data_IF_174254626830
#
_entry.id   IF_174254626830
#
_cell.length_a   1.000
_cell.length_b   1.000
_cell.length_c   1.000
_cell.angle_alpha   90.00
_cell.angle_beta   90.00
_cell.angle_gamma   90.00
#
_symmetry.space_group_name_H-M   'P 1'
#
loop_
_entity.id
_entity.type
_entity.pdbx_description
1 polymer ?
#
# COMPACT_ATOMS: atom_id res chain seq x y z
N UNK A 1 -57.31 -32.17 -20.50
CA UNK A 1 -55.87 -31.85 -19.26
C UNK A 1 -54.97 -31.14 -20.00
N UNK A 2 -54.72 -29.78 -20.43
CA UNK A 2 -53.70 -29.03 -20.47
C UNK A 2 -52.28 -29.11 -19.97
N UNK A 3 -51.30 -30.11 -21.01
CA UNK A 3 -50.13 -30.66 -20.69
C UNK A 3 -49.42 -28.92 -20.52
N UNK A 4 -49.87 -27.84 -21.43
CA UNK A 4 -48.77 -26.91 -21.76
C UNK A 4 -49.35 -25.77 -20.55
N UNK A 5 -50.09 -25.63 -19.85
CA UNK A 5 -49.96 -24.88 -18.49
C UNK A 5 -49.24 -25.61 -17.65
N UNK A 6 -48.93 -26.87 -17.14
CA UNK A 6 -47.93 -27.25 -16.18
C UNK A 6 -46.37 -26.90 -16.32
N UNK A 7 -46.47 -26.91 -17.80
CA UNK A 7 -45.22 -26.49 -18.49
C UNK A 7 -44.58 -25.24 -18.63
N UNK A 8 -45.47 -24.36 -18.74
CA UNK A 8 -45.60 -22.86 -18.31
C UNK A 8 -45.13 -22.34 -16.82
N UNK A 9 -45.64 -23.33 -15.76
CA UNK A 9 -44.95 -22.86 -14.54
C UNK A 9 -44.37 -23.46 -14.14
N UNK A 10 -42.75 -24.57 -14.71
CA UNK A 10 -42.33 -24.78 -14.72
C UNK A 10 -41.17 -24.14 -15.21
N UNK A 11 -41.46 -23.45 -16.52
CA UNK A 11 -40.51 -22.58 -17.17
C UNK A 11 -40.19 -21.22 -16.34
N UNK A 12 -41.72 -20.89 -15.63
CA UNK A 12 -42.10 -19.71 -14.91
C UNK A 12 -40.63 -19.84 -13.61
N UNK A 13 -40.98 -20.83 -13.19
CA UNK A 13 -39.90 -21.28 -11.79
C UNK A 13 -38.10 -21.67 -12.11
N UNK A 14 -38.22 -21.11 -13.26
CA UNK A 14 -36.79 -21.27 -13.09
C UNK A 14 -36.23 -19.87 -13.84
N UNK A 15 -36.75 -18.67 -13.93
CA UNK A 15 -36.30 -17.69 -14.11
C UNK A 15 -36.40 -16.80 -12.54
N UNK A 16 -36.21 -17.65 -11.49
CA UNK A 16 -35.75 -16.96 -10.45
C UNK A 16 -34.23 -16.56 -10.61
N UNK A 17 -33.73 -15.73 -10.95
CA UNK A 17 -32.62 -14.93 -10.86
C UNK A 17 -31.57 -15.52 -9.64
N UNK A 18 -30.93 -16.11 -10.50
CA UNK A 18 -29.09 -15.84 -9.85
C UNK A 18 -28.82 -14.57 -10.17
N UNK A 19 -28.91 -13.53 -9.21
CA UNK A 19 -28.43 -12.37 -8.55
C UNK A 19 -27.03 -12.82 -8.24
N UNK A 20 -26.60 -12.63 -9.10
CA UNK A 20 -25.06 -12.60 -9.30
C UNK A 20 -24.46 -11.61 -8.75
N UNK A 21 -24.20 -11.69 -7.43
CA UNK A 21 -24.11 -10.38 -6.48
C UNK A 21 -22.45 -10.15 -7.30
N UNK A 22 -22.08 -9.99 -8.17
CA UNK A 22 -20.64 -9.14 -8.63
C UNK A 22 -20.12 -8.11 -6.95
N UNK A 23 -19.58 -9.33 -6.40
CA UNK A 23 -18.72 -8.43 -5.86
C UNK A 23 -17.15 -7.60 -6.36
N UNK A 24 -17.41 -6.19 -6.93
CA UNK A 24 -16.79 -5.67 -7.52
C UNK A 24 -15.75 -5.63 -6.23
N UNK A 25 -14.57 -6.26 -6.25
CA UNK A 25 -13.40 -6.37 -5.84
C UNK A 25 -12.43 -5.38 -6.23
N UNK A 26 -12.49 -3.70 -5.60
CA UNK A 26 -11.84 -2.68 -6.01
C UNK A 26 -10.25 -3.20 -5.93
N UNK A 27 -9.95 -3.62 -6.99
CA UNK A 27 -8.64 -3.62 -7.12
C UNK A 27 -7.57 -2.41 -6.83
N UNK A 28 -6.68 -2.56 -5.44
CA UNK A 28 -5.39 -1.92 -5.61
C UNK A 28 -4.73 -1.58 -6.51
N UNK A 29 -4.40 -0.15 -6.54
CA UNK A 29 -3.48 0.32 -7.76
C UNK A 29 -2.24 -0.38 -7.54
N UNK A 30 -1.76 -0.40 -8.75
CA UNK A 30 -0.50 -0.89 -8.77
C UNK A 30 0.73 -0.11 -8.32
N UNK A 31 0.41 1.17 -8.23
CA UNK A 31 1.52 2.35 -7.63
C UNK A 31 1.07 2.46 -6.82
N UNK A 32 0.14 2.14 -5.58
CA UNK A 32 -0.17 2.61 -3.82
C UNK A 32 -0.13 1.27 -3.46
N UNK A 33 0.63 1.66 -2.04
CA UNK A 33 0.57 0.10 -0.96
C UNK A 33 -0.88 0.39 -0.50
N UNK A 34 -1.09 -0.89 0.46
CA UNK A 34 -2.19 -0.66 1.70
C UNK A 34 -1.56 0.14 2.40
N UNK A 35 -2.72 0.51 3.63
CA UNK A 35 -2.91 1.15 4.90
C UNK A 35 -1.60 0.70 5.43
N UNK A 36 -0.48 1.63 5.96
CA UNK A 36 0.86 1.10 7.27
C UNK A 36 0.27 0.64 8.24
N UNK A 37 0.66 -0.60 8.88
CA UNK A 37 -0.03 -1.32 9.67
C UNK A 37 1.34 -1.68 10.20
N UNK A 38 1.53 -1.76 11.80
CA UNK A 38 2.31 -1.69 12.70
C UNK A 38 1.87 -0.89 14.32
N UNK A 39 2.39 -0.91 15.23
CA UNK A 39 3.12 -0.45 16.65
C UNK A 39 2.97 1.28 16.59
N UNK A 40 3.63 1.68 15.74
CA UNK A 40 3.34 2.83 15.79
C UNK A 40 3.33 3.77 14.10
N UNK A 41 3.28 2.90 13.13
CA UNK A 41 3.23 3.61 11.50
C UNK A 41 1.99 2.89 11.65
N UNK A 42 0.50 3.64 11.52
CA UNK A 42 -0.60 2.66 11.03
C UNK A 42 -1.97 3.15 10.27
N UNK A 43 -1.37 4.79 10.37
CA UNK A 43 -2.31 5.37 8.97
C UNK A 43 -1.32 6.03 7.93
N UNK A 44 -2.14 6.00 6.64
CA UNK A 44 -1.79 6.38 5.19
C UNK A 44 -1.17 4.92 4.70
N UNK A 45 -0.49 5.53 3.20
CA UNK A 45 0.18 4.82 2.16
C UNK A 45 1.20 5.55 1.35
N UNK A 46 1.48 4.35 1.01
CA UNK A 46 2.84 5.16 -0.09
C UNK A 46 2.31 5.22 -1.97
N UNK A 47 2.99 6.10 -2.22
CA UNK A 47 2.37 6.07 -3.98
C UNK A 47 3.87 6.21 -4.54
N UNK A 48 4.24 5.28 -5.62
CA UNK A 48 5.13 4.88 -6.29
C UNK A 48 5.06 5.65 -7.51
N UNK A 49 5.85 6.96 -7.88
CA UNK A 49 6.10 7.61 -9.85
C UNK A 49 7.28 7.59 -9.87
N UNK A 50 7.38 8.05 -11.03
CA UNK A 50 8.36 8.23 -11.75
C UNK A 50 8.80 9.55 -12.09
N UNK A 51 9.76 10.35 -12.03
CA UNK A 51 10.07 11.62 -12.33
C UNK A 51 11.52 11.77 -12.76
N UNK A 52 11.83 11.92 -13.60
CA UNK A 52 13.25 12.22 -14.37
C UNK A 52 13.79 11.02 -14.43
N UNK A 53 13.20 9.95 -14.89
CA UNK A 53 13.52 8.32 -14.81
C UNK A 53 13.97 7.81 -13.79
N UNK A 54 13.49 8.64 -12.85
CA UNK A 54 14.11 7.86 -11.25
C UNK A 54 12.69 7.48 -10.29
N UNK A 55 12.69 6.52 -9.93
CA UNK A 55 11.63 5.78 -8.77
C UNK A 55 11.18 6.94 -7.73
N UNK A 56 9.72 7.28 -7.19
CA UNK A 56 9.74 8.03 -6.50
C UNK A 56 8.97 7.41 -5.40
N UNK A 57 8.88 7.63 -4.35
CA UNK A 57 7.99 7.20 -3.24
C UNK A 57 7.31 8.87 -2.44
N UNK A 58 5.81 8.50 -2.31
CA UNK A 58 5.70 9.59 -1.47
C UNK A 58 4.33 9.21 -0.33
N UNK A 59 4.60 9.75 0.68
CA UNK A 59 3.80 9.47 2.16
C UNK A 59 2.76 10.42 1.36
N UNK A 60 1.25 9.92 2.02
CA UNK A 60 0.10 10.01 1.80
C UNK A 60 -0.24 11.09 3.06
N UNK A 61 -1.27 12.38 2.46
CA UNK A 61 -1.34 13.49 3.34
C UNK A 61 -1.69 12.95 4.94
N UNK A 62 -2.11 11.72 4.88
CA UNK A 62 -2.88 11.48 6.13
C UNK A 62 -1.72 10.35 7.26
N UNK A 63 -0.34 10.25 6.26
CA UNK A 63 0.26 9.31 7.33
C UNK A 63 0.95 10.33 8.12
N UNK A 64 0.96 10.01 9.52
CA UNK A 64 1.48 10.15 10.83
C UNK A 64 2.97 9.89 11.26
N UNK A 65 3.83 10.61 11.14
CA UNK A 65 5.04 10.54 11.38
C UNK A 65 5.50 9.96 12.90
N UNK A 66 5.53 8.84 13.31
CA UNK A 66 5.92 8.35 14.97
C UNK A 66 6.68 9.13 15.31
N UNK A 67 6.53 9.19 16.79
CA UNK A 67 7.34 10.41 17.45
C UNK A 67 8.18 9.05 18.52
N UNK A 68 8.73 9.08 17.73
CA UNK A 68 10.54 8.45 17.51
C UNK A 68 11.73 9.16 17.58
N UNK A 69 12.59 8.83 18.00
CA UNK A 69 14.13 9.07 18.02
C UNK A 69 14.85 9.17 16.36
N UNK A 70 14.86 8.56 15.90
CA UNK A 70 15.15 8.06 14.47
C UNK A 70 14.78 7.43 13.50
N UNK A 71 13.62 8.03 13.11
CA UNK A 71 12.74 7.19 12.01
C UNK A 71 13.10 7.36 10.75
N UNK A 72 13.63 6.07 9.86
CA UNK A 72 14.41 6.50 8.56
C UNK A 72 13.04 5.24 7.68
N UNK A 73 13.10 5.77 6.33
CA UNK A 73 12.58 5.27 5.32
C UNK A 73 13.70 3.77 5.09
N UNK A 74 12.81 2.72 4.88
CA UNK A 74 13.15 1.50 5.23
C UNK A 74 12.33 0.92 3.70
N UNK A 75 13.18 -0.07 2.63
CA UNK A 75 12.54 -0.87 1.87
C UNK A 75 13.09 -2.10 1.49
N UNK A 76 12.00 -2.80 1.37
CA UNK A 76 12.30 -4.39 0.95
C UNK A 76 12.12 -4.92 -0.51
N UNK A 77 12.98 -5.46 -1.15
CA UNK A 77 12.73 -5.84 -2.78
C UNK A 77 11.82 -6.90 -2.64
N UNK A 78 11.81 -7.59 -4.01
CA UNK A 78 10.95 -8.22 -4.34
C UNK A 78 12.17 -10.20 -3.61
N UNK A 79 13.74 -9.80 -3.49
CA UNK A 79 13.98 -10.72 -3.33
C UNK A 79 14.38 -11.31 -1.62
N UNK A 80 13.44 -9.76 -1.15
CA UNK A 80 13.65 -9.94 0.29
C UNK A 80 15.08 -8.92 1.09
N UNK A 81 16.00 -7.92 -0.12
CA UNK A 81 16.94 -7.58 0.19
C UNK A 81 16.46 -6.04 0.60
N UNK A 82 16.88 -5.96 2.03
CA UNK A 82 16.26 -4.68 3.05
C UNK A 82 17.51 -3.75 2.92
N UNK A 83 17.38 -2.12 2.37
CA UNK A 83 17.88 -1.26 2.22
C UNK A 83 17.33 -0.34 3.03
N UNK A 84 18.00 0.20 4.28
CA UNK A 84 17.90 1.42 5.12
C UNK A 84 18.08 2.53 4.25
N UNK A 85 17.15 3.37 4.45
CA UNK A 85 17.57 4.85 3.14
C UNK A 85 17.52 6.04 3.88
N UNK A 86 16.61 7.28 3.81
CA UNK A 86 16.68 8.63 4.54
C UNK A 86 16.33 8.51 5.19
N UNK A 87 16.65 9.09 6.89
CA UNK A 87 15.78 9.86 7.76
C UNK A 87 14.61 10.37 7.60
N UNK A 88 13.55 10.00 7.78
CA UNK A 88 12.08 10.50 7.58
C UNK A 88 12.11 11.84 8.04
N UNK A 89 12.37 12.37 9.61
CA UNK A 89 12.03 13.19 10.72
C UNK A 89 13.49 14.06 11.15
N UNK A 90 14.03 15.11 10.28
CA UNK A 90 14.56 16.18 10.42
C UNK A 90 14.67 17.16 11.58
N UNK A 91 15.39 16.95 12.35
CA UNK A 91 15.34 18.45 13.19
C UNK A 91 16.02 19.37 12.89
N UNK A 92 14.98 20.52 12.72
CA UNK A 92 15.14 21.66 11.64
C UNK A 92 15.20 22.65 12.93
N UNK A 93 15.76 23.85 12.52
CA UNK A 93 15.78 25.03 14.00
C UNK A 93 14.52 25.62 14.48
N UNK A 94 13.18 25.46 13.75
CA UNK A 94 12.19 26.12 14.49
C UNK A 94 11.18 24.44 14.20
N UNK A 95 11.41 23.60 14.41
CA UNK A 95 10.08 22.32 15.11
C UNK A 95 10.99 21.24 13.73
N UNK A 96 10.03 19.86 14.00
CA UNK A 96 10.98 19.28 12.85
C UNK A 96 10.11 19.15 12.13
N UNK A 97 10.79 18.67 10.71
CA UNK A 97 10.65 18.88 9.45
C UNK A 97 10.43 17.19 9.32
N UNK A 98 9.50 16.51 8.55
CA UNK A 98 9.73 15.28 7.74
C UNK A 98 9.93 14.97 6.43
N UNK A 99 10.43 14.25 5.63
CA UNK A 99 11.03 14.00 4.38
C UNK A 99 9.88 13.12 3.98
N UNK A 100 8.09 13.57 3.21
CA UNK A 100 7.29 12.90 2.74
C UNK A 100 7.63 12.47 1.53
N UNK A 101 8.77 12.62 0.85
CA UNK A 101 8.90 12.19 -0.74
C UNK A 101 10.63 11.85 -0.59
N UNK A 102 10.75 10.48 -1.09
CA UNK A 102 12.33 10.14 -1.15
C UNK A 102 12.02 9.65 -2.95
N UNK A 103 13.27 10.16 -2.90
CA UNK A 103 14.08 9.76 -4.34
C UNK A 103 14.92 8.72 -4.26
N UNK A 104 14.35 6.99 -5.09
CA UNK A 104 15.22 5.66 -4.75
C UNK A 104 16.48 6.12 -5.37
N UNK A 105 17.32 5.32 -4.70
CA UNK A 105 18.89 5.04 -5.59
C UNK A 105 18.58 4.83 -6.38
N UNK A 106 19.39 4.77 -7.55
CA UNK A 106 19.55 3.56 -8.81
C UNK A 106 19.42 2.21 -8.78
N UNK A 107 20.00 1.73 -7.65
CA UNK A 107 20.40 0.52 -7.00
C UNK A 107 19.54 -0.25 -6.28
N UNK A 108 18.60 0.53 -5.87
CA UNK A 108 16.85 -0.13 -5.30
C UNK A 108 16.47 -0.26 -6.76
N UNK A 109 15.53 -1.16 -6.60
CA UNK A 109 14.57 -1.89 -7.67
C UNK A 109 13.68 -2.81 -7.25
N UNK A 110 12.67 -3.12 -7.72
CA UNK A 110 11.63 -3.51 -7.50
C UNK A 110 11.41 -4.18 -5.60
N UNK A 111 10.94 -2.73 -5.60
CA UNK A 111 10.70 -2.60 -3.84
C UNK A 111 8.72 -3.57 -3.89
N UNK A 112 9.18 -4.37 -3.05
CA UNK A 112 7.40 -4.42 -3.02
C UNK A 112 6.86 -4.03 -1.20
N UNK A 113 7.86 -3.80 -0.43
CA UNK A 113 7.17 -3.32 0.82
C UNK A 113 8.05 -1.93 1.66
N UNK A 114 7.56 -1.03 1.93
CA UNK A 114 8.35 0.09 2.56
C UNK A 114 7.85 -0.09 4.39
N UNK A 115 8.64 -0.06 4.77
CA UNK A 115 8.59 0.04 6.30
C UNK A 115 9.15 1.47 6.86
N UNK A 116 8.66 1.88 8.35
CA UNK A 116 9.18 3.02 8.65
C UNK A 116 9.89 2.40 9.68
N UNK A 117 11.18 2.54 9.97
CA UNK A 117 12.51 1.64 10.97
C UNK A 117 12.90 3.23 12.08
N UNK A 118 13.06 2.36 12.89
CA UNK A 118 13.52 3.39 14.00
C UNK A 118 14.73 2.88 13.71
N UNK A 119 15.53 3.12 13.99
CA UNK A 119 17.81 2.88 13.09
C UNK A 119 18.16 2.76 15.22
N UNK A 120 17.01 4.13 15.79
CA UNK A 120 18.05 4.18 17.00
C UNK A 120 17.32 2.69 18.08
N UNK A 121 16.36 2.40 17.81
CA UNK A 121 15.20 1.41 18.99
C UNK A 121 16.05 -0.56 17.89
N UNK A 122 16.43 0.18 16.54
CA UNK A 122 16.39 -1.13 15.60
C UNK A 122 14.82 -1.80 15.82
N UNK A 123 13.91 -1.03 15.28
CA UNK A 123 12.10 -1.44 15.78
C UNK A 123 11.70 -1.27 14.03
N UNK A 124 11.08 -2.53 13.76
CA UNK A 124 9.43 -1.73 12.53
C UNK A 124 9.18 -1.36 13.12
N UNK A 125 8.51 0.26 12.95
CA UNK A 125 7.44 1.21 13.46
C UNK A 125 6.11 0.76 12.61
N UNK A 126 5.94 0.04 11.37
CA UNK A 126 5.21 -0.06 10.32
C UNK A 126 5.49 -0.57 9.09
N UNK A 127 4.66 -0.92 8.27
CA UNK A 127 4.87 -1.23 7.15
C UNK A 127 3.87 -1.16 5.84
N UNK A 128 3.30 -1.37 5.19
CA UNK A 128 2.90 -1.19 3.75
C UNK A 128 3.52 -1.69 2.73
N UNK A 129 2.51 -2.28 2.01
CA UNK A 129 3.20 -3.33 0.90
C UNK A 129 2.52 -3.15 -0.49
N UNK A 130 3.13 -2.91 -1.72
CA UNK A 130 2.48 -3.06 -2.87
C UNK A 130 1.87 -4.16 -3.40
N UNK A 131 0.79 -4.48 -3.89
CA UNK A 131 -0.06 -5.67 -4.71
C UNK A 131 1.01 -5.95 -5.97
N UNK A 132 1.95 -5.46 -6.21
CA UNK A 132 2.85 -5.76 -7.58
C UNK A 132 4.64 -5.16 -7.54
N UNK A 133 5.59 -5.29 -7.17
CA UNK A 133 6.65 -4.80 -6.97
C UNK A 133 6.51 -3.70 -7.71
N UNK A 134 7.48 -2.30 -7.54
CA UNK A 134 7.46 -1.14 -8.64
C UNK A 134 8.92 -1.39 -8.69
N UNK A 135 9.04 -0.21 -9.75
CA UNK A 135 10.65 -0.18 -10.19
C UNK A 135 11.17 1.08 -10.48
#
# INVERSE_FOLDING_TARGET
MNMNKAMQFLLRGLLMATMLFAVSAVAQDAHNTGQFQGPKANKGHVTHSTRDGKSVLTLSDDFVVPDTPDPHWQVVDSDGQIYQLDKLKKKAFIGDKYQKEIVLPGYVKNVSKVIIWCAWAEANLGEASFSSPVK
#
